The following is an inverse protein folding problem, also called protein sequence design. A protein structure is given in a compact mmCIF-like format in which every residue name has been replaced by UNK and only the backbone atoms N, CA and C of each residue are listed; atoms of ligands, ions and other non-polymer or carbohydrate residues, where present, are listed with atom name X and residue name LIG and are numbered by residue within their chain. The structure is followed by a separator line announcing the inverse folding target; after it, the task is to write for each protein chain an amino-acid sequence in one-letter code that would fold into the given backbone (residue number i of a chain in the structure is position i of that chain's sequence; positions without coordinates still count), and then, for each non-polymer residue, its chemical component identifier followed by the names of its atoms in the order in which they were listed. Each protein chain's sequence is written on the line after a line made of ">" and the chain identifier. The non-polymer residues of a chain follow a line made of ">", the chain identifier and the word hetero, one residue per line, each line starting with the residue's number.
data_IF_322079398595
#
_entry.id   IF_322079398595
#
_cell.length_a   1.000
_cell.length_b   1.000
_cell.length_c   1.000
_cell.angle_alpha   90.00
_cell.angle_beta   90.00
_cell.angle_gamma   90.00
#
_symmetry.space_group_name_H-M   'P 1'
#
loop_
_entity.id
_entity.type
_entity.pdbx_description
1 polymer ?
#
# COMPACT_ATOMS: atom_id res chain seq x y z
N UNK A 1 -52.22 -16.46 49.42
CA UNK A 1 -51.50 -15.56 48.56
C UNK A 1 -50.32 -14.84 48.86
N UNK A 2 -49.65 -14.90 49.92
CA UNK A 2 -48.37 -14.06 50.45
C UNK A 2 -47.11 -14.90 49.61
N UNK A 3 -47.00 -16.34 49.50
CA UNK A 3 -46.03 -17.30 48.69
C UNK A 3 -45.74 -16.65 47.34
N UNK A 4 -46.75 -16.48 46.47
CA UNK A 4 -46.62 -16.47 44.61
C UNK A 4 -45.97 -14.42 44.57
N UNK A 5 -46.30 -14.04 45.66
CA UNK A 5 -45.82 -12.81 45.61
C UNK A 5 -44.13 -12.57 45.38
N UNK A 6 -43.12 -13.42 46.83
CA UNK A 6 -42.12 -13.97 47.16
C UNK A 6 -41.74 -14.55 45.32
N UNK A 7 -42.16 -15.37 44.81
CA UNK A 7 -41.36 -16.23 43.90
C UNK A 7 -41.69 -15.44 42.21
N UNK A 8 -42.48 -14.17 42.11
CA UNK A 8 -42.34 -13.26 40.96
C UNK A 8 -41.15 -12.52 41.40
N UNK A 9 -40.71 -11.95 42.07
CA UNK A 9 -39.57 -10.94 42.49
C UNK A 9 -38.43 -11.59 42.20
N UNK A 10 -38.24 -13.27 42.73
CA UNK A 10 -36.81 -13.54 42.06
C UNK A 10 -36.67 -13.77 40.91
N UNK A 11 -37.95 -14.35 39.93
CA UNK A 11 -37.96 -14.16 38.34
C UNK A 11 -37.86 -13.18 37.54
N UNK A 12 -37.94 -11.38 38.16
CA UNK A 12 -37.80 -10.53 38.02
C UNK A 12 -36.23 -10.14 38.00
N UNK A 13 -35.77 -10.55 38.98
CA UNK A 13 -34.12 -10.36 38.98
C UNK A 13 -33.44 -10.99 38.36
N UNK A 14 -33.52 -12.16 37.74
CA UNK A 14 -32.75 -13.16 36.75
C UNK A 14 -32.85 -12.77 35.46
N UNK A 15 -33.85 -11.65 34.87
CA UNK A 15 -33.68 -11.02 33.65
C UNK A 15 -33.15 -10.09 33.24
N UNK A 16 -32.66 -8.92 34.47
CA UNK A 16 -31.66 -7.80 34.37
C UNK A 16 -30.11 -8.27 34.19
N UNK A 17 -30.03 -10.13 34.28
CA UNK A 17 -28.53 -10.56 34.36
C UNK A 17 -28.20 -11.27 32.84
N UNK A 18 -29.24 -11.22 32.18
CA UNK A 18 -28.69 -11.04 30.51
C UNK A 18 -27.18 -10.36 30.03
N UNK A 19 -25.96 -10.89 29.94
CA UNK A 19 -25.23 -9.42 30.21
C UNK A 19 -24.88 -8.85 29.23
N UNK A 20 -24.36 -8.02 29.38
CA UNK A 20 -23.50 -6.71 28.49
C UNK A 20 -22.53 -7.63 27.53
N UNK A 21 -22.31 -8.35 27.91
CA UNK A 21 -21.89 -9.39 26.15
C UNK A 21 -21.84 -9.47 24.64
N UNK A 22 -22.18 -7.95 24.70
CA UNK A 22 -21.85 -8.03 22.95
C UNK A 22 -20.58 -6.99 23.33
N UNK A 23 -19.54 -7.38 23.83
CA UNK A 23 -18.50 -6.83 23.45
C UNK A 23 -18.07 -7.56 21.57
N UNK A 24 -19.54 -5.94 20.63
CA UNK A 24 -18.63 -5.92 19.64
C UNK A 24 -17.18 -5.90 19.38
N UNK A 25 -16.42 -7.14 19.34
CA UNK A 25 -14.81 -6.86 18.39
C UNK A 25 -15.43 -6.02 17.37
N UNK A 26 -15.56 -4.67 17.38
CA UNK A 26 -14.84 -4.37 16.24
C UNK A 26 -13.87 -4.56 15.70
N UNK A 27 -13.78 -5.27 14.90
CA UNK A 27 -12.65 -5.51 14.25
C UNK A 27 -12.39 -4.50 13.96
N UNK A 28 -10.95 -3.88 13.74
CA UNK A 28 -10.16 -3.01 14.27
C UNK A 28 -10.02 -3.31 11.90
N UNK A 29 -10.85 -2.37 11.86
CA UNK A 29 -9.96 -1.96 9.94
C UNK A 29 -8.63 -1.63 10.05
N UNK A 30 -8.25 -2.63 9.72
CA UNK A 30 -6.85 -2.87 9.81
C UNK A 30 -6.19 -2.11 8.96
N UNK A 31 -6.09 -0.56 9.02
CA UNK A 31 -5.65 0.22 7.79
C UNK A 31 -4.68 0.49 7.81
N UNK A 32 -3.46 -0.14 6.96
CA UNK A 32 -1.99 0.05 6.82
C UNK A 32 -1.69 1.45 6.29
N UNK A 33 -0.81 2.04 6.65
CA UNK A 33 -0.11 3.17 6.13
C UNK A 33 1.14 3.12 5.58
N UNK A 34 2.30 2.72 4.74
CA UNK A 34 3.10 2.67 4.48
C UNK A 34 3.68 3.95 3.91
N UNK A 35 4.51 4.41 4.82
CA UNK A 35 5.71 5.44 3.89
C UNK A 35 6.57 4.94 3.77
N UNK A 36 7.25 4.91 1.97
CA UNK A 36 8.04 3.43 1.58
C UNK A 36 8.97 4.96 0.81
N UNK A 37 10.46 4.38 1.02
CA UNK A 37 11.73 4.76 0.15
C UNK A 37 12.70 3.68 -0.31
N UNK A 38 13.52 4.15 -1.65
CA UNK A 38 14.06 3.07 -2.06
C UNK A 38 15.10 3.91 -2.93
N UNK A 39 15.96 2.88 -3.17
CA UNK A 39 16.93 3.70 -4.68
C UNK A 39 17.82 2.24 -5.53
N UNK A 40 17.80 3.35 -6.59
CA UNK A 40 18.72 2.50 -7.45
C UNK A 40 19.96 3.12 -8.22
N UNK A 41 20.24 2.65 -9.38
CA UNK A 41 21.80 3.10 -9.91
C UNK A 41 21.73 5.06 -9.95
N UNK A 42 20.32 4.83 -10.52
CA UNK A 42 20.15 6.26 -10.93
C UNK A 42 19.12 7.06 -10.14
N UNK A 43 18.14 6.22 -9.81
CA UNK A 43 16.78 6.73 -9.38
C UNK A 43 17.05 6.50 -7.53
N UNK A 44 16.58 7.53 -6.78
CA UNK A 44 15.89 7.85 -5.54
C UNK A 44 14.74 7.91 -5.50
N UNK A 45 13.63 7.03 -4.90
CA UNK A 45 12.01 7.11 -4.42
C UNK A 45 11.82 7.40 -3.33
N UNK A 46 11.18 8.97 -2.70
CA UNK A 46 10.76 9.21 -1.44
C UNK A 46 9.68 9.94 -1.46
N UNK A 47 9.06 9.15 -0.17
CA UNK A 47 7.67 9.81 0.09
C UNK A 47 6.58 8.95 -0.34
N UNK A 48 6.86 8.06 -1.30
CA UNK A 48 5.93 6.76 -1.37
C UNK A 48 4.89 6.60 -1.03
N UNK A 49 3.91 6.67 -0.92
CA UNK A 49 2.76 6.33 -0.06
C UNK A 49 1.65 5.44 -0.56
N UNK A 50 1.66 4.19 0.15
CA UNK A 50 0.85 3.34 0.00
C UNK A 50 -0.10 2.95 1.63
N UNK A 51 -1.66 3.02 1.50
CA UNK A 51 -2.56 2.27 1.83
C UNK A 51 -3.22 1.49 1.96
N UNK A 52 -3.43 0.46 2.58
CA UNK A 52 -3.57 -0.90 2.66
C UNK A 52 -5.18 -0.75 3.41
N UNK A 53 -6.49 -0.80 3.00
CA UNK A 53 -7.90 -1.39 3.83
C UNK A 53 -8.85 -2.24 3.44
N UNK A 54 -9.78 -2.73 3.95
CA UNK A 54 -10.41 -3.98 3.45
C UNK A 54 -11.51 -3.30 1.87
N UNK A 55 -11.53 -2.05 1.77
CA UNK A 55 -12.49 -1.66 0.98
C UNK A 55 -11.59 -0.87 0.05
N UNK A 56 -10.52 -0.36 0.33
CA UNK A 56 -9.07 0.33 -0.40
C UNK A 56 -7.82 0.24 -0.68
N UNK A 57 -7.14 0.60 -1.71
CA UNK A 57 -5.80 0.28 -1.87
C UNK A 57 -5.46 1.70 -2.53
N UNK A 58 -4.67 2.54 -2.05
CA UNK A 58 -4.17 3.65 -2.47
C UNK A 58 -2.49 3.42 -2.58
N UNK A 59 -1.98 4.16 -3.50
CA UNK A 59 -0.76 4.05 -4.02
C UNK A 59 -0.28 5.09 -4.37
N UNK A 60 0.59 5.95 -4.17
CA UNK A 60 1.53 7.38 -4.35
C UNK A 60 1.75 8.32 -4.03
N UNK A 61 1.53 9.65 -4.12
CA UNK A 61 2.59 10.44 -3.67
C UNK A 61 3.83 10.72 -3.34
N UNK A 62 4.55 9.67 -4.36
CA UNK A 62 6.25 10.00 -4.31
C UNK A 62 6.85 10.60 -4.82
N UNK A 63 8.25 10.77 -4.80
CA UNK A 63 8.99 11.77 -5.43
C UNK A 63 10.19 10.70 -5.97
N UNK A 64 10.10 10.47 -7.35
CA UNK A 64 11.09 10.10 -8.17
C UNK A 64 12.41 11.33 -8.67
N UNK A 65 12.93 10.98 -7.71
CA UNK A 65 14.41 11.64 -8.33
C UNK A 65 15.57 11.51 -9.14
N UNK A 66 16.37 11.58 -10.40
CA UNK A 66 17.46 11.21 -10.32
C UNK A 66 18.49 11.71 -10.10
N UNK A 67 19.42 10.61 -9.53
CA UNK A 67 20.61 10.91 -8.40
C UNK A 67 22.12 12.21 -9.53
N UNK A 68 22.17 12.68 -8.52
CA UNK A 68 22.97 14.26 -9.62
C UNK A 68 22.79 14.97 -10.09
N UNK A 69 21.50 14.91 -10.64
CA UNK A 69 21.05 15.40 -12.40
C UNK A 69 20.39 16.58 -11.71
N UNK A 70 20.78 17.90 -11.36
CA UNK A 70 18.95 18.62 -11.10
C UNK A 70 18.49 18.82 -12.61
N UNK A 71 18.59 18.71 -13.94
CA UNK A 71 17.70 18.26 -14.95
C UNK A 71 18.31 17.27 -16.01
N UNK A 72 17.51 16.49 -16.40
CA UNK A 72 17.80 15.80 -17.14
C UNK A 72 16.42 15.54 -18.45
N UNK A 73 16.70 16.24 -19.61
CA UNK A 73 15.62 16.07 -20.65
C UNK A 73 15.93 14.63 -21.27
N UNK A 74 14.74 14.58 -21.87
CA UNK A 74 14.09 12.99 -22.11
C UNK A 74 12.61 13.14 -23.19
N UNK A 75 12.88 12.30 -24.12
CA UNK A 75 11.58 12.09 -24.64
C UNK A 75 10.31 11.57 -24.55
N UNK A 76 11.03 10.65 -23.64
CA UNK A 76 9.91 9.67 -22.96
C UNK A 76 10.11 9.36 -21.28
N UNK A 77 9.23 9.35 -20.57
CA UNK A 77 9.45 8.63 -19.24
C UNK A 77 8.32 7.88 -18.46
N UNK A 78 8.41 6.95 -17.82
CA UNK A 78 7.36 6.07 -17.45
C UNK A 78 7.78 5.32 -16.16
N UNK A 79 6.81 5.21 -15.51
CA UNK A 79 6.99 3.89 -14.24
C UNK A 79 5.72 3.20 -13.92
N UNK A 80 5.93 2.20 -13.42
CA UNK A 80 5.30 0.98 -12.97
C UNK A 80 5.41 0.82 -11.49
N UNK A 81 4.19 0.98 -10.69
CA UNK A 81 4.47 0.68 -9.77
C UNK A 81 3.88 -0.65 -9.01
N UNK A 82 4.28 -1.87 -8.70
CA UNK A 82 4.19 -3.32 -8.42
C UNK A 82 4.15 -3.38 -6.95
N UNK A 83 2.88 -3.95 -6.79
CA UNK A 83 2.79 -4.99 -5.32
C UNK A 83 2.55 -6.21 -6.02
N UNK A 84 3.62 -7.11 -5.01
CA UNK A 84 3.61 -8.71 -5.37
C UNK A 84 2.99 -8.99 -3.87
N UNK A 85 1.61 -9.75 -4.17
CA UNK A 85 0.99 -9.94 -3.03
C UNK A 85 -0.02 -11.81 -3.55
N UNK A 86 0.25 -12.34 -2.04
CA UNK A 86 0.50 -13.73 -2.22
C UNK A 86 0.83 -14.42 -3.78
N UNK A 87 2.09 -13.90 -3.76
CA UNK A 87 2.93 -14.10 -5.02
C UNK A 87 2.68 -13.93 -6.55
N UNK A 88 1.69 -13.11 -6.81
CA UNK A 88 0.65 -12.66 -7.99
C UNK A 88 1.50 -11.31 -7.69
N UNK A 89 2.53 -11.13 -9.19
CA UNK A 89 2.57 -9.54 -9.38
C UNK A 89 1.69 -8.30 -9.94
N UNK A 90 1.23 -7.74 -9.29
CA UNK A 90 0.18 -6.32 -9.43
C UNK A 90 0.67 -5.14 -10.02
N UNK A 91 0.65 -4.73 -11.23
CA UNK A 91 0.69 -3.24 -11.34
C UNK A 91 -0.21 -2.55 -10.49
N UNK A 92 0.05 -1.68 -9.82
CA UNK A 92 -1.00 -0.88 -8.74
C UNK A 92 -1.18 0.69 -8.77
N UNK A 93 -0.20 1.24 -9.79
CA UNK A 93 -0.08 2.61 -10.13
C UNK A 93 0.89 2.86 -10.87
N UNK A 94 0.17 3.32 -12.51
CA UNK A 94 1.33 3.71 -13.29
C UNK A 94 1.28 5.26 -14.02
N UNK A 95 2.19 5.72 -14.55
CA UNK A 95 2.53 7.09 -14.94
C UNK A 95 2.85 7.10 -15.92
N UNK A 96 3.09 8.34 -17.28
CA UNK A 96 3.96 8.35 -18.00
C UNK A 96 3.76 9.56 -18.93
N UNK A 97 4.59 10.17 -18.84
CA UNK A 97 4.41 11.47 -19.79
C UNK A 97 5.52 11.56 -21.15
N UNK A 98 5.57 11.37 -22.29
CA UNK A 98 5.75 11.94 -23.69
C UNK A 98 5.61 13.14 -23.77
N UNK A 99 6.66 13.90 -24.94
CA UNK A 99 6.78 14.68 -25.47
C UNK A 99 8.26 15.10 -25.94
N UNK A 100 9.02 16.10 -26.48
CA UNK A 100 10.25 16.42 -26.51
C UNK A 100 10.98 17.32 -26.00
N UNK A 101 11.88 16.58 -25.02
CA UNK A 101 12.73 17.91 -24.48
C UNK A 101 12.05 17.91 -22.57
N UNK A 102 11.74 16.58 -22.09
CA UNK A 102 10.55 16.60 -20.85
C UNK A 102 11.71 16.79 -19.73
N UNK A 103 11.88 17.53 -19.01
CA UNK A 103 12.77 17.54 -17.70
C UNK A 103 12.29 16.45 -17.19
N UNK A 104 13.03 15.14 -16.48
CA UNK A 104 12.54 14.01 -15.64
C UNK A 104 13.95 14.08 -14.55
N UNK A 105 14.42 14.78 -14.21
CA UNK A 105 15.22 14.95 -13.09
C UNK A 105 14.75 14.92 -11.55
N UNK A 106 13.37 15.37 -11.96
CA UNK A 106 12.27 15.30 -10.37
C UNK A 106 11.14 14.80 -11.49
N UNK A 107 10.21 13.96 -10.30
CA UNK A 107 9.01 13.69 -10.78
C UNK A 107 8.17 13.35 -9.50
N UNK A 108 6.78 13.72 -9.62
CA UNK A 108 6.04 13.58 -8.90
C UNK A 108 5.36 12.43 -8.89
N UNK A 109 5.03 11.12 -8.62
CA UNK A 109 4.13 9.87 -8.92
C UNK A 109 2.65 10.55 -8.99
N UNK A 110 1.85 11.28 -8.33
CA UNK A 110 0.43 11.67 -8.33
C UNK A 110 0.06 10.44 -7.28
N UNK A 111 -1.54 9.95 -7.52
CA UNK A 111 -1.96 9.13 -6.57
C UNK A 111 -2.97 8.34 -7.30
N UNK A 112 -3.18 6.90 -7.47
CA UNK A 112 -3.84 6.61 -7.98
C UNK A 112 -4.75 5.33 -6.59
N UNK A 113 -6.09 5.91 -6.33
CA UNK A 113 -7.36 4.99 -5.79
C UNK A 113 -7.89 3.56 -6.30
N UNK A 114 -7.12 2.68 -5.43
CA UNK A 114 -7.87 0.72 -6.56
C UNK A 114 -9.00 0.75 -5.49
N UNK A 115 -9.58 -0.02 -5.71
CA UNK A 115 -10.46 -0.86 -5.26
C UNK A 115 -9.98 -1.65 -4.36
N UNK A 116 -10.85 -2.80 -3.42
CA UNK A 116 -10.69 -3.63 -2.81
C UNK A 116 -9.98 -4.82 -3.97
N UNK A 117 -8.58 -5.10 -3.54
CA UNK A 117 -7.80 -6.47 -3.62
C UNK A 117 -8.08 -7.27 -2.54
N UNK A 118 -8.40 -8.65 -3.50
CA UNK A 118 -8.69 -10.07 -2.71
C UNK A 118 -7.68 -10.82 -2.18
N UNK A 119 -7.61 -11.54 -1.11
CA UNK A 119 -6.42 -13.00 -1.38
C UNK A 119 -7.39 -14.10 -1.77
N UNK A 120 -6.24 -14.94 -2.02
CA UNK A 120 -6.55 -16.50 -2.48
C UNK A 120 -8.00 -17.25 -1.55
N UNK A 121 -8.12 -16.39 -0.52
CA UNK A 121 -9.84 -16.90 0.21
C UNK A 121 -10.79 -16.18 -0.19
N UNK A 122 -10.54 -15.05 -0.94
CA UNK A 122 -11.98 -13.86 -0.95
C UNK A 122 -12.16 -13.21 -0.66
N UNK A 123 -11.04 -12.83 0.75
CA UNK A 123 -10.88 -11.81 1.70
C UNK A 123 -10.00 -10.63 1.53
N UNK A 124 -10.48 -9.55 1.88
CA UNK A 124 -9.84 -7.85 1.88
C UNK A 124 -7.87 -8.49 1.80
N UNK A 125 -7.08 -8.12 1.02
CA UNK A 125 -5.48 -7.91 1.14
C UNK A 125 -5.22 -7.06 2.38
N UNK A 126 -4.30 -7.70 3.29
CA UNK A 126 -3.40 -6.79 4.13
C UNK A 126 -2.74 -6.81 4.02
N UNK A 127 -1.68 -6.11 4.78
CA UNK A 127 0.19 -6.00 4.81
C UNK A 127 0.92 -7.62 4.51
N UNK A 128 0.06 -8.24 5.63
CA UNK A 128 0.21 -9.92 5.40
C UNK A 128 0.78 -10.40 4.30
N UNK A 129 -0.39 -10.15 3.61
CA UNK A 129 -0.41 -10.74 2.05
C UNK A 129 0.83 -10.20 1.24
N UNK A 130 1.31 -8.93 1.25
CA UNK A 130 2.29 -8.45 0.37
C UNK A 130 3.79 -9.12 0.51
N UNK A 131 3.91 -9.16 -0.37
CA UNK A 131 5.52 -10.22 -0.18
C UNK A 131 6.86 -8.44 -0.17
N UNK A 132 5.91 -7.92 -1.74
CA UNK A 132 7.28 -7.03 -2.06
C UNK A 132 6.06 -5.81 -2.80
N UNK A 133 6.93 -4.25 -2.59
CA UNK A 133 6.39 -3.54 -3.22
C UNK A 133 7.67 -2.49 -3.79
N UNK A 134 7.48 -2.80 -5.41
CA UNK A 134 8.58 -2.27 -6.13
C UNK A 134 8.35 -1.02 -6.95
N UNK A 135 8.97 -0.11 -7.66
CA UNK A 135 8.57 0.70 -8.94
C UNK A 135 9.91 0.47 -10.04
N UNK A 136 8.97 -0.10 -11.89
CA UNK A 136 9.94 -0.06 -12.88
C UNK A 136 10.06 1.60 -13.09
N UNK A 137 11.04 2.47 -13.41
CA UNK A 137 11.35 3.18 -13.93
C UNK A 137 12.36 3.16 -15.42
N UNK A 138 11.37 3.53 -16.81
CA UNK A 138 11.72 3.34 -17.56
C UNK A 138 11.76 5.01 -18.45
N UNK A 139 12.88 4.80 -19.37
CA UNK A 139 13.02 6.66 -20.14
C UNK A 139 13.92 6.25 -21.25
N UNK A 140 13.76 6.96 -21.96
CA UNK A 140 14.87 7.05 -23.03
C UNK A 140 16.17 7.73 -22.81
N UNK A 141 17.22 7.02 -22.64
CA UNK A 141 18.55 7.92 -22.14
C UNK A 141 19.22 8.12 -23.68
N UNK A 142 19.73 9.37 -23.77
CA UNK A 142 20.17 10.65 -24.60
C UNK A 142 21.62 10.40 -24.75
N UNK A 143 22.22 9.91 -23.38
CA UNK A 143 23.92 9.82 -23.90
C UNK A 143 24.23 8.81 -24.44
N UNK A 144 23.57 7.50 -23.79
CA UNK A 144 23.66 5.97 -24.37
C UNK A 144 22.79 5.98 -25.48
N UNK A 145 21.94 6.94 -26.09
CA UNK A 145 20.86 6.64 -27.28
C UNK A 145 19.95 5.27 -27.33
N UNK A 146 19.78 4.74 -26.20
CA UNK A 146 18.53 3.65 -25.46
C UNK A 146 18.04 3.75 -24.78
N UNK A 147 16.97 2.93 -24.94
CA UNK A 147 15.68 2.79 -23.55
C UNK A 147 16.73 2.29 -22.46
N UNK A 148 16.21 2.93 -21.30
CA UNK A 148 17.01 2.47 -19.87
C UNK A 148 15.78 1.93 -18.95
N UNK A 149 16.02 1.36 -18.20
CA UNK A 149 15.03 0.50 -17.08
C UNK A 149 16.09 0.40 -16.12
N UNK A 150 15.66 0.89 -14.98
CA UNK A 150 15.69 0.49 -13.36
C UNK A 150 14.53 0.10 -12.81
N UNK A 151 14.65 -0.74 -11.91
CA UNK A 151 13.88 -1.75 -10.38
C UNK A 151 14.60 -1.01 -9.09
N UNK A 152 13.11 -0.24 -8.51
CA UNK A 152 13.59 0.15 -7.32
C UNK A 152 12.59 -0.56 -6.30
N UNK A 153 13.37 -0.97 -5.19
CA UNK A 153 12.83 -1.90 -4.44
C UNK A 153 12.21 -0.91 -2.99
N UNK A 154 10.58 -0.73 -2.92
CA UNK A 154 10.30 -0.13 -1.80
C UNK A 154 9.94 -0.41 -0.64
N UNK A 155 9.62 -1.85 -0.74
CA UNK A 155 9.41 -2.64 0.23
C UNK A 155 9.56 -3.94 0.23
N UNK A 156 10.16 -4.91 1.21
CA UNK A 156 10.20 -6.39 0.95
C UNK A 156 9.90 -7.43 2.28
N UNK A 157 9.35 -8.44 2.13
CA UNK A 157 8.89 -9.13 3.67
C UNK A 157 9.92 -10.18 3.50
N UNK A 158 11.05 -10.06 4.62
CA UNK A 158 11.72 -10.23 5.04
C UNK A 158 11.45 -11.88 5.65
N UNK A 159 12.17 -13.01 5.14
CA UNK A 159 11.93 -14.04 5.31
C UNK A 159 11.72 -14.77 6.52
N UNK A 160 12.27 -14.07 7.34
CA UNK A 160 12.23 -14.24 9.25
C UNK A 160 12.39 -12.73 9.78
N UNK A 161 11.43 -12.60 11.24
CA UNK A 161 10.93 -11.60 11.50
C UNK A 161 12.34 -10.49 12.26
N UNK A 162 12.22 -9.84 11.27
CA UNK A 162 12.87 -8.09 11.78
C UNK A 162 12.95 -6.84 10.63
N UNK A 163 12.08 -6.31 10.58
CA UNK A 163 11.45 -5.28 10.42
C UNK A 163 12.56 -4.60 9.59
N UNK A 164 13.46 -4.75 8.50
CA UNK A 164 14.60 -3.07 8.15
C UNK A 164 13.80 -2.27 7.28
N UNK A 165 13.47 -1.26 7.87
CA UNK A 165 13.31 -0.16 6.88
C UNK A 165 14.81 0.29 6.03
N UNK A 166 14.82 -0.15 4.96
CA UNK A 166 16.31 0.86 3.87
C UNK A 166 15.68 2.52 3.77
#
# INVERSE_FOLDING_TARGET
>A
MKKLIKMSLLFSLLIILIPLTACTQQEAETNFHLLLKGNSAKWDVNEYEVKISPNYFEAGHGVLSMKGEKEYYTDFFHFDTHAVINEKDITVHTGSVSGKEINIAEKTTGMVEGGTYLNEKGEPITLEDVNRIYIVVKWWDKQKKKDAEETITLYSKTKEGNTTTS
#
